data_IF_418499680683
#
_entry.id   IF_418499680683
#
_cell.length_a   1.000
_cell.length_b   1.000
_cell.length_c   1.000
_cell.angle_alpha   90.00
_cell.angle_beta   90.00
_cell.angle_gamma   90.00
#
_symmetry.space_group_name_H-M   'P 1'
#
loop_
_entity.id
_entity.type
_entity.pdbx_description
1 polymer ?
#
# COMPACT_ATOMS: atom_id res chain seq x y z
N UNK A 1 -9.72 66.40 11.12
CA UNK A 1 -8.87 65.17 11.38
C UNK A 1 -8.44 63.84 11.79
N UNK A 2 -9.51 62.73 12.00
CA UNK A 2 -9.55 61.62 12.03
C UNK A 2 -9.83 60.58 11.46
N UNK A 3 -9.95 60.41 9.98
CA UNK A 3 -10.42 58.94 9.16
C UNK A 3 -9.09 58.87 8.63
N UNK A 4 -8.06 58.69 8.96
CA UNK A 4 -6.94 58.03 8.48
C UNK A 4 -6.50 56.68 9.17
N UNK A 5 -6.38 56.39 10.23
CA UNK A 5 -6.32 55.45 11.12
C UNK A 5 -6.92 54.21 11.31
N UNK A 6 -8.15 54.51 11.45
CA UNK A 6 -8.59 52.89 10.91
C UNK A 6 -9.02 52.13 9.66
N UNK A 7 -8.82 52.86 8.77
CA UNK A 7 -8.31 52.38 7.42
C UNK A 7 -7.10 51.79 6.79
N UNK A 8 -6.27 52.18 7.40
CA UNK A 8 -4.29 51.33 7.77
C UNK A 8 -5.01 49.51 8.81
N UNK A 9 -5.60 50.31 9.97
CA UNK A 9 -5.48 49.01 10.83
C UNK A 9 -6.64 47.89 10.07
N UNK A 10 -7.35 48.39 9.80
CA UNK A 10 -8.75 47.09 8.86
C UNK A 10 -7.82 46.57 7.67
N UNK A 11 -7.01 47.31 6.63
CA UNK A 11 -5.81 46.45 5.98
C UNK A 11 -4.98 45.55 6.34
N UNK A 12 -4.31 45.92 7.38
CA UNK A 12 -3.30 45.06 8.14
C UNK A 12 -4.11 44.36 8.61
N UNK A 13 -5.12 43.96 9.79
CA UNK A 13 -5.67 43.04 10.07
C UNK A 13 -5.91 41.94 8.59
N UNK A 14 -6.76 42.74 7.83
CA UNK A 14 -7.14 42.04 6.75
C UNK A 14 -6.32 40.78 5.54
N UNK A 15 -4.87 41.67 5.90
CA UNK A 15 -3.99 41.06 5.15
C UNK A 15 -3.17 39.73 6.11
N UNK A 16 -3.08 39.90 7.41
CA UNK A 16 -2.55 38.94 8.63
C UNK A 16 -3.72 37.34 8.53
N UNK A 17 -4.96 38.25 8.75
CA UNK A 17 -6.14 37.01 8.01
C UNK A 17 -5.72 36.01 6.71
N UNK A 18 -5.65 36.78 5.86
CA UNK A 18 -5.51 35.98 4.55
C UNK A 18 -3.86 35.02 4.61
N UNK A 19 -3.36 36.02 5.28
CA UNK A 19 -1.73 35.76 5.24
C UNK A 19 -2.17 34.12 5.85
N UNK A 20 -2.32 34.40 7.06
CA UNK A 20 -2.63 33.02 8.05
C UNK A 20 -3.47 31.79 7.08
N UNK A 21 -4.25 32.22 6.81
CA UNK A 21 -5.36 31.80 5.88
C UNK A 21 -4.61 30.45 4.87
N UNK A 22 -3.97 31.27 3.89
CA UNK A 22 -3.34 30.72 2.89
C UNK A 22 -2.63 29.49 3.51
N UNK A 23 -1.58 29.98 4.43
CA UNK A 23 -0.52 28.80 5.14
C UNK A 23 -1.36 27.53 5.30
N UNK A 24 -2.40 27.91 6.06
CA UNK A 24 -2.54 26.61 6.91
C UNK A 24 -3.78 25.64 5.94
N UNK A 25 -4.16 26.30 4.67
CA UNK A 25 -4.82 25.69 3.29
C UNK A 25 -3.76 25.02 2.35
N UNK A 26 -2.21 25.90 2.50
CA UNK A 26 -1.61 24.84 2.07
C UNK A 26 -1.23 23.58 2.71
N UNK A 27 -1.12 23.67 3.90
CA UNK A 27 -0.57 22.78 4.90
C UNK A 27 -1.10 21.58 4.92
N UNK A 28 -2.52 21.64 4.95
CA UNK A 28 -3.67 20.55 4.54
C UNK A 28 -3.25 19.76 3.84
N UNK A 29 -3.07 20.53 2.52
CA UNK A 29 -3.06 19.65 1.00
C UNK A 29 -1.97 18.90 1.16
N UNK A 30 -0.74 19.01 1.37
CA UNK A 30 0.48 18.20 1.51
C UNK A 30 0.08 16.97 2.37
N UNK A 31 -0.20 17.52 3.17
CA UNK A 31 -0.32 16.18 4.59
C UNK A 31 -1.37 15.23 3.69
N UNK A 32 -2.60 15.77 3.14
CA UNK A 32 -2.91 14.99 2.32
C UNK A 32 -2.93 14.19 1.03
N UNK A 33 -2.06 14.87 0.67
CA UNK A 33 -1.24 14.16 -0.58
C UNK A 33 -0.05 12.77 -0.37
N UNK A 34 0.49 13.16 1.01
CA UNK A 34 1.54 12.22 1.65
C UNK A 34 0.68 11.15 2.09
N UNK A 35 -0.07 11.38 2.88
CA UNK A 35 -0.91 9.92 3.34
C UNK A 35 -1.63 9.06 2.17
N UNK A 36 -2.07 10.08 0.72
CA UNK A 36 -2.75 9.26 -0.08
C UNK A 36 -1.71 8.31 -1.07
N UNK A 37 -0.22 8.66 -1.03
CA UNK A 37 0.84 8.21 -1.45
C UNK A 37 0.80 7.00 -0.58
N UNK A 38 1.28 7.03 0.58
CA UNK A 38 1.77 5.91 1.85
C UNK A 38 0.19 5.06 1.73
N UNK A 39 -0.94 5.45 1.51
CA UNK A 39 -2.17 3.78 1.16
C UNK A 39 -2.18 3.37 0.20
N UNK A 40 -1.74 4.13 -1.09
CA UNK A 40 -1.43 3.35 -2.18
C UNK A 40 -0.24 2.30 -1.93
N UNK A 41 0.99 3.20 -1.61
CA UNK A 41 1.88 2.11 -1.30
C UNK A 41 1.50 0.79 -0.40
N UNK A 42 1.00 1.06 0.86
CA UNK A 42 0.27 -0.17 1.45
C UNK A 42 -0.26 -0.92 1.16
N UNK A 43 -1.41 -0.09 0.09
CA UNK A 43 -2.04 -1.47 -1.02
C UNK A 43 -1.24 -2.28 -1.58
N UNK A 44 -0.45 -2.26 -2.04
CA UNK A 44 0.43 -2.88 -3.03
C UNK A 44 1.35 -3.24 -2.14
N UNK A 45 1.64 -2.70 -0.90
CA UNK A 45 2.38 -4.48 -0.39
C UNK A 45 1.58 -5.44 -0.08
N UNK A 46 0.32 -5.03 0.65
CA UNK A 46 -0.41 -6.28 1.37
C UNK A 46 -0.81 -7.41 0.08
N UNK A 47 -0.71 -6.64 -1.44
CA UNK A 47 -0.67 -7.14 -2.80
C UNK A 47 0.36 -8.30 -2.73
N UNK A 48 2.09 -8.00 -2.31
CA UNK A 48 3.21 -8.00 -2.72
C UNK A 48 3.42 -9.42 -1.17
N UNK A 49 2.58 -9.09 -0.22
CA UNK A 49 2.57 -10.44 0.98
C UNK A 49 2.01 -11.50 0.36
N UNK A 50 1.28 -11.60 -0.21
CA UNK A 50 0.43 -12.27 -0.52
C UNK A 50 1.02 -13.51 -1.51
N UNK A 51 1.20 -12.59 -2.81
CA UNK A 51 2.43 -13.38 -3.89
C UNK A 51 3.48 -13.52 -3.65
N UNK A 52 3.68 -13.28 -2.27
CA UNK A 52 4.69 -14.06 -1.63
C UNK A 52 4.71 -15.40 -0.56
N UNK A 53 3.61 -15.08 0.00
CA UNK A 53 3.03 -16.36 0.07
C UNK A 53 2.50 -17.52 -0.28
N UNK A 54 2.29 -16.98 -1.59
CA UNK A 54 2.23 -18.16 -2.87
C UNK A 54 3.16 -18.68 -3.41
N UNK A 55 4.37 -18.24 -3.72
CA UNK A 55 5.27 -18.67 -3.82
C UNK A 55 6.04 -18.93 -3.12
N UNK A 56 5.74 -19.27 -1.37
CA UNK A 56 6.60 -20.47 -0.89
C UNK A 56 5.45 -21.72 -0.29
N UNK A 57 3.82 -21.57 -0.69
CA UNK A 57 3.00 -22.60 -0.74
C UNK A 57 3.57 -23.42 -2.45
N UNK A 58 3.74 -22.97 -3.61
CA UNK A 58 4.09 -23.31 -4.30
C UNK A 58 5.25 -24.47 -4.62
N UNK A 59 6.59 -23.75 -3.89
CA UNK A 59 8.30 -24.47 -3.99
C UNK A 59 7.95 -25.38 -2.73
N UNK A 60 6.96 -25.13 -1.64
CA UNK A 60 6.65 -26.17 -0.76
C UNK A 60 6.26 -27.42 -1.59
N UNK A 61 5.14 -27.50 -2.24
CA UNK A 61 4.48 -28.00 -3.40
C UNK A 61 5.81 -29.14 -4.29
N UNK A 62 6.41 -28.17 -5.03
CA UNK A 62 7.42 -28.59 -5.66
C UNK A 62 8.81 -29.42 -5.22
N UNK A 63 8.69 -28.93 -4.08
CA UNK A 63 9.85 -29.63 -3.44
C UNK A 63 9.64 -31.06 -3.19
N UNK A 64 8.13 -31.18 -2.77
CA UNK A 64 7.62 -32.48 -2.18
C UNK A 64 6.93 -33.23 -3.55
N UNK A 65 6.69 -33.09 -4.83
CA UNK A 65 6.53 -33.45 -6.00
C UNK A 65 7.86 -34.85 -6.03
N UNK A 66 7.77 -36.10 -6.58
CA UNK A 66 8.28 -37.21 -7.22
C UNK A 66 9.59 -36.84 -7.69
N UNK A 67 9.08 -36.03 -8.79
CA UNK A 67 10.28 -35.63 -10.02
C UNK A 67 10.85 -34.56 -9.37
N UNK A 68 10.79 -33.94 -8.36
CA UNK A 68 11.63 -32.75 -7.65
C UNK A 68 13.38 -33.12 -8.02
N UNK A 69 14.09 -32.67 -9.00
CA UNK A 69 15.79 -32.60 -9.38
C UNK A 69 16.41 -32.65 -8.07
N UNK A 70 18.18 -32.74 -8.06
CA UNK A 70 19.04 -32.34 -7.01
C UNK A 70 18.70 -30.66 -7.12
N UNK A 71 18.66 -30.49 -7.96
CA UNK A 71 18.75 -28.55 -7.95
C UNK A 71 17.29 -27.93 -7.47
N UNK A 72 16.41 -28.37 -7.73
CA UNK A 72 15.45 -27.78 -7.16
C UNK A 72 15.20 -27.96 -5.48
N UNK A 73 15.78 -29.45 -4.92
CA UNK A 73 15.97 -30.12 -3.85
C UNK A 73 16.85 -28.89 -3.29
N UNK A 74 17.86 -28.76 -3.67
CA UNK A 74 19.08 -27.71 -3.50
C UNK A 74 18.84 -26.43 -3.04
N UNK A 75 18.71 -25.75 -3.85
CA UNK A 75 17.96 -24.56 -4.59
C UNK A 75 16.89 -23.95 -3.48
N UNK A 76 15.95 -25.04 -4.33
CA UNK A 76 14.26 -24.41 -4.01
C UNK A 76 13.98 -24.50 -2.47
N UNK A 77 14.76 -25.69 -1.32
CA UNK A 77 15.18 -25.57 -0.02
C UNK A 77 15.66 -24.15 0.47
N UNK A 78 16.55 -23.60 -0.50
CA UNK A 78 17.45 -22.19 0.30
C UNK A 78 16.48 -21.21 0.46
N UNK A 79 15.61 -21.46 -1.01
CA UNK A 79 15.02 -20.13 -1.33
C UNK A 79 13.46 -20.46 -0.33
N UNK A 80 13.17 -21.41 -0.38
CA UNK A 80 12.03 -21.44 0.60
C UNK A 80 12.38 -20.72 2.31
N UNK A 81 13.50 -20.81 2.72
CA UNK A 81 14.00 -20.46 3.89
C UNK A 81 14.11 -19.07 4.11
N UNK A 82 14.69 -18.50 2.79
CA UNK A 82 14.84 -16.84 2.50
C UNK A 82 13.56 -16.12 2.37
N UNK A 83 12.67 -17.01 1.60
CA UNK A 83 11.32 -16.52 1.43
C UNK A 83 10.43 -16.13 2.63
N UNK A 84 10.32 -17.40 3.64
CA UNK A 84 9.85 -17.51 4.91
C UNK A 84 10.38 -16.26 5.32
N UNK A 85 11.78 -16.12 5.52
CA UNK A 85 12.08 -15.07 6.65
C UNK A 85 11.58 -13.36 5.67
N UNK A 86 12.05 -13.20 4.56
CA UNK A 86 11.71 -12.38 3.85
C UNK A 86 10.09 -11.83 4.30
N UNK A 87 9.09 -12.71 4.34
CA UNK A 87 7.80 -12.77 4.94
C UNK A 87 7.78 -11.97 6.25
N UNK A 88 8.81 -12.81 6.99
CA UNK A 88 8.47 -11.87 8.19
C UNK A 88 8.90 -10.33 8.62
N UNK A 89 9.73 -10.13 7.65
CA UNK A 89 10.16 -9.05 7.80
C UNK A 89 9.18 -7.83 7.05
N UNK A 90 8.75 -8.55 5.64
CA UNK A 90 7.55 -7.65 4.93
C UNK A 90 6.13 -7.39 6.03
N UNK A 91 5.93 -8.37 7.07
CA UNK A 91 4.70 -8.25 7.95
C UNK A 91 5.19 -7.16 8.37
N UNK A 92 6.51 -6.92 9.25
CA UNK A 92 6.78 -5.75 10.17
C UNK A 92 6.30 -4.55 9.37
N UNK A 93 6.88 -4.89 7.77
CA UNK A 93 7.00 -3.30 6.82
C UNK A 93 5.56 -2.91 6.96
N UNK A 94 4.71 -3.72 6.96
CA UNK A 94 2.96 -3.80 6.38
C UNK A 94 2.78 -3.37 8.09
N UNK A 95 3.11 -3.60 8.55
CA UNK A 95 2.47 -3.08 10.28
C UNK A 95 2.79 -1.72 10.84
N UNK A 96 4.43 -0.65 10.58
CA UNK A 96 4.71 0.08 10.42
C UNK A 96 4.23 0.98 9.63
N UNK A 97 3.99 0.55 8.10
CA UNK A 97 2.98 1.52 7.52
C UNK A 97 1.76 1.99 7.59
N UNK A 98 0.90 0.53 8.31
CA UNK A 98 -0.34 0.88 8.68
C UNK A 98 -0.30 2.03 10.08
N UNK A 99 0.84 1.31 11.02
CA UNK A 99 1.24 2.41 12.26
C UNK A 99 0.69 4.05 11.91
N UNK A 100 2.02 4.42 10.70
CA UNK A 100 2.42 5.56 10.01
C UNK A 100 0.66 6.02 9.45
N UNK A 101 -0.06 5.88 8.96
CA UNK A 101 -1.34 6.34 8.88
C UNK A 101 -2.25 6.52 9.80
N UNK A 102 -2.08 6.38 11.16
CA UNK A 102 -2.56 6.13 12.14
C UNK A 102 -3.73 4.90 11.98
N UNK A 103 -3.95 3.91 11.52
CA UNK A 103 -4.00 2.80 11.75
C UNK A 103 -3.94 1.50 12.59
N UNK A 104 -4.77 1.02 13.33
CA UNK A 104 -4.35 -0.49 14.05
C UNK A 104 -3.74 -1.27 12.94
N UNK A 105 -2.32 -2.07 13.74
CA UNK A 105 -1.80 -3.12 12.96
C UNK A 105 -2.63 -4.06 12.32
N UNK A 106 -3.03 -3.85 11.34
CA UNK A 106 -3.83 -5.39 10.61
C UNK A 106 -2.58 -6.73 10.06
N UNK A 107 -3.01 -7.66 10.89
CA UNK A 107 -2.08 -8.92 10.30
C UNK A 107 -3.10 -9.58 9.47
N UNK A 108 -2.27 -9.26 8.09
CA UNK A 108 -3.49 -9.94 6.78
C UNK A 108 -3.47 -11.43 7.12
N UNK A 109 -2.91 -12.37 7.87
CA UNK A 109 -3.15 -13.81 8.55
C UNK A 109 -4.54 -13.92 9.21
N UNK A 110 -4.98 -12.34 9.57
CA UNK A 110 -6.38 -12.83 10.40
C UNK A 110 -7.49 -12.31 9.79
N UNK A 111 -7.52 -11.79 9.30
CA UNK A 111 -8.67 -10.95 8.46
C UNK A 111 -9.40 -12.00 6.98
N UNK A 112 -8.93 -13.05 7.20
CA UNK A 112 -9.67 -14.06 6.34
C UNK A 112 -11.69 -13.81 6.06
N UNK A 113 -11.85 -13.38 7.13
CA UNK A 113 -13.29 -12.80 7.41
C UNK A 113 -13.66 -11.49 7.41
N UNK A 114 -14.61 -11.06 5.76
CA UNK A 114 -14.81 -9.55 5.68
C UNK A 114 -14.48 -9.05 4.24
N UNK A 115 -15.11 -9.12 3.50
CA UNK A 115 -16.18 -8.85 2.64
C UNK A 115 -15.22 -7.20 1.91
N UNK A 116 -14.45 -7.26 1.09
CA UNK A 116 -13.89 -6.39 0.24
C UNK A 116 -14.76 -6.64 -1.56
N UNK A 117 -16.11 -6.35 -2.40
CA UNK A 117 -15.79 -6.88 -3.26
C UNK A 117 -15.00 -6.18 -4.66
N UNK A 118 -13.84 -7.01 -5.00
CA UNK A 118 -13.36 -6.77 -5.97
C UNK A 118 -14.04 -7.01 -7.18
N UNK A 119 -14.92 -5.93 -7.78
CA UNK A 119 -15.15 -5.96 -9.61
C UNK A 119 -14.17 -6.03 -10.36
N UNK A 120 -14.15 -7.61 -10.12
CA UNK A 120 -13.42 -7.90 -11.53
C UNK A 120 -14.51 -8.09 -12.83
N UNK A 121 -13.37 -6.78 -13.63
CA UNK A 121 -14.28 -6.98 -14.83
C UNK A 121 -13.91 -7.82 -16.00
N UNK A 122 -14.20 -9.01 -15.99
CA UNK A 122 -13.37 -10.00 -16.76
C UNK A 122 -14.22 -9.74 -18.23
N UNK A 123 -12.90 -9.01 -18.90
CA UNK A 123 -12.32 -9.25 -20.47
C UNK A 123 -12.27 -10.19 -21.08
N UNK A 124 -13.87 -10.65 -21.46
CA UNK A 124 -14.13 -12.04 -22.01
C UNK A 124 -12.95 -11.67 -23.45
N UNK A 125 -12.14 -12.22 -23.44
CA UNK A 125 -11.00 -13.10 -24.86
C UNK A 125 -11.61 -14.21 -25.23
N UNK A 126 -12.44 -14.05 -26.17
CA UNK A 126 -12.94 -14.77 -27.40
C UNK A 126 -11.09 -15.92 -28.30
N UNK A 127 -11.14 -16.56 -28.24
CA UNK A 127 -10.27 -17.13 -29.24
C UNK A 127 -10.75 -17.71 -29.97
N UNK A 128 -10.75 -17.21 -31.61
CA UNK A 128 -11.46 -17.74 -32.37
C UNK A 128 -10.28 -18.83 -33.12
N UNK A 129 -10.58 -19.99 -33.16
CA UNK A 129 -9.96 -21.60 -33.38
C UNK A 129 -10.33 -21.37 -34.91
N UNK A 130 -9.38 -20.92 -35.98
CA UNK A 130 -9.40 -20.70 -37.23
C UNK A 130 -8.54 -22.15 -38.03
N UNK A 131 -9.47 -23.61 -38.00
CA UNK A 131 -8.95 -24.15 -38.75
C UNK A 131 -8.80 -24.35 -40.69
N UNK A 132 -7.37 -24.76 -41.03
CA UNK A 132 -6.55 -24.86 -41.88
C UNK A 132 -5.56 -25.85 -42.22
#
# INVERSE_FOLDING_TARGET
FLGGGMNRLKKSVLAVVVGVGVILYFSHSVWAQAGGHASVGLGHGEEGYLHLEEMIKHLEFGLKMPDANSDLKMHGGVALQHAREALKHYNEALKHANESLGRSARNPMMDGSGGGGHSSNEGSHSHEEGSH
#
